data_IF_916984549068
#
_entry.id   IF_916984549068
#
_cell.length_a   1.000
_cell.length_b   1.000
_cell.length_c   1.000
_cell.angle_alpha   90.00
_cell.angle_beta   90.00
_cell.angle_gamma   90.00
#
_symmetry.space_group_name_H-M   'P 1'
#
loop_
_entity.id
_entity.type
_entity.pdbx_description
1 polymer ?
#
# COMPACT_ATOMS: atom_id res chain seq x y z
N UNK A 1 -72.91 -16.96 -3.06
CA UNK A 1 -71.29 -17.04 -4.39
C UNK A 1 -70.84 -15.72 -4.02
N UNK A 2 -71.17 -14.76 -3.41
CA UNK A 2 -70.62 -13.24 -3.34
C UNK A 2 -69.51 -13.78 -2.19
N UNK A 3 -69.67 -14.48 -1.36
CA UNK A 3 -68.54 -14.18 -0.36
C UNK A 3 -67.46 -14.84 -0.57
N UNK A 4 -67.51 -15.76 -1.48
CA UNK A 4 -66.11 -16.62 -1.56
C UNK A 4 -65.38 -15.96 -2.24
N UNK A 5 -66.24 -14.86 -3.49
CA UNK A 5 -65.07 -14.37 -3.95
C UNK A 5 -64.45 -13.09 -3.19
N UNK A 6 -65.20 -12.91 -2.31
CA UNK A 6 -65.00 -11.62 -1.39
C UNK A 6 -63.12 -12.26 -0.39
N UNK A 7 -63.81 -13.41 -0.51
CA UNK A 7 -62.59 -14.21 0.89
C UNK A 7 -61.43 -14.47 -0.14
N UNK A 8 -61.68 -14.46 -1.46
CA UNK A 8 -60.18 -15.00 -2.54
C UNK A 8 -59.88 -13.11 -2.84
N UNK A 9 -60.58 -12.84 -2.97
CA UNK A 9 -59.90 -11.11 -3.13
C UNK A 9 -58.96 -10.77 -2.12
N UNK A 10 -59.40 -10.95 -0.76
CA UNK A 10 -58.61 -10.80 0.23
C UNK A 10 -57.15 -11.51 0.48
N UNK A 11 -57.21 -12.86 0.12
CA UNK A 11 -56.07 -13.63 0.49
C UNK A 11 -55.21 -13.44 -0.70
N UNK A 12 -55.14 -12.51 -2.29
CA UNK A 12 -54.64 -12.02 -3.14
C UNK A 12 -54.18 -10.90 -2.97
N UNK A 13 -54.43 -9.41 -2.19
CA UNK A 13 -53.99 -8.56 -1.18
C UNK A 13 -53.37 -8.92 -0.03
N UNK A 14 -53.06 -9.84 0.56
CA UNK A 14 -52.41 -10.54 1.27
C UNK A 14 -50.92 -10.82 0.98
N UNK A 15 -50.86 -11.74 -0.27
CA UNK A 15 -49.52 -12.17 -0.95
C UNK A 15 -48.75 -10.74 -1.55
N UNK A 16 -49.51 -10.13 -1.92
CA UNK A 16 -48.73 -8.61 -2.64
C UNK A 16 -47.98 -8.33 -1.64
N UNK A 17 -48.15 -8.06 0.16
CA UNK A 17 -47.78 -7.35 1.15
C UNK A 17 -46.55 -8.22 1.43
N UNK A 18 -46.45 -9.35 1.57
CA UNK A 18 -45.47 -10.31 2.22
C UNK A 18 -44.45 -9.89 1.12
N UNK A 19 -43.92 -9.44 -0.05
CA UNK A 19 -43.32 -9.64 -1.40
C UNK A 19 -41.70 -8.56 -0.80
N UNK A 20 -41.55 -7.98 0.18
CA UNK A 20 -40.06 -7.32 0.70
C UNK A 20 -40.35 -8.59 1.80
N UNK A 21 -39.76 -9.71 2.13
CA UNK A 21 -38.89 -10.41 2.59
C UNK A 21 -37.35 -9.91 1.95
N UNK A 22 -36.67 -8.50 2.92
CA UNK A 22 -35.89 -8.06 2.35
C UNK A 22 -34.96 -9.19 2.78
N UNK A 23 -34.12 -9.61 1.88
CA UNK A 23 -32.56 -10.10 2.29
C UNK A 23 -32.34 -9.01 2.71
N UNK A 24 -32.01 -9.08 3.98
CA UNK A 24 -30.69 -8.08 4.35
C UNK A 24 -29.63 -8.69 4.60
N UNK A 25 -28.81 -8.57 3.27
CA UNK A 25 -27.60 -8.83 2.96
C UNK A 25 -26.91 -8.01 4.04
N UNK A 26 -26.60 -8.62 4.86
CA UNK A 26 -25.54 -7.97 5.83
C UNK A 26 -24.41 -7.83 4.75
N UNK A 27 -23.81 -7.00 4.04
CA UNK A 27 -23.18 -6.29 3.62
C UNK A 27 -22.00 -6.13 4.91
N UNK A 28 -21.29 -7.38 5.29
CA UNK A 28 -20.08 -7.02 6.21
C UNK A 28 -19.39 -6.16 5.04
N UNK A 29 -19.42 -5.04 5.14
CA UNK A 29 -18.61 -4.22 5.09
C UNK A 29 -17.28 -4.54 5.61
N UNK A 30 -16.26 -5.24 5.84
CA UNK A 30 -15.36 -5.20 6.86
C UNK A 30 -14.15 -4.75 5.92
N UNK A 31 -14.27 -3.32 6.01
CA UNK A 31 -13.48 -2.12 5.65
C UNK A 31 -12.32 -2.42 6.96
N UNK A 32 -10.79 -3.27 6.71
CA UNK A 32 -10.23 -3.09 7.73
C UNK A 32 -9.29 -2.15 7.34
N UNK A 33 -9.78 -1.46 7.87
CA UNK A 33 -9.15 0.20 7.79
C UNK A 33 -7.58 -0.79 8.67
N UNK A 34 -6.42 -0.85 7.75
CA UNK A 34 -5.05 -1.25 8.61
C UNK A 34 -4.11 0.20 8.63
N UNK A 35 -4.38 1.11 9.32
CA UNK A 35 -3.43 2.06 9.46
C UNK A 35 -2.21 0.86 9.99
N UNK A 36 -1.24 1.16 9.32
CA UNK A 36 0.13 0.06 9.45
C UNK A 36 0.75 1.87 9.96
N UNK A 37 1.28 1.53 11.91
CA UNK A 37 1.94 2.57 12.33
C UNK A 37 3.34 2.17 11.72
N UNK A 38 4.20 3.34 11.61
CA UNK A 38 5.44 2.80 11.59
C UNK A 38 6.44 2.07 12.83
N UNK A 39 6.07 1.16 12.47
CA UNK A 39 6.20 -0.07 13.70
C UNK A 39 7.61 -0.81 13.97
N UNK A 40 8.69 -1.11 14.44
CA UNK A 40 9.69 -2.14 13.97
C UNK A 40 8.85 -3.19 13.71
N UNK A 41 8.01 -3.68 14.11
CA UNK A 41 7.28 -5.06 14.34
C UNK A 41 6.53 -5.21 13.64
N UNK A 42 6.21 -4.56 12.26
CA UNK A 42 5.32 -4.82 11.54
C UNK A 42 6.06 -6.08 10.10
N UNK A 43 5.10 -6.73 9.49
CA UNK A 43 5.30 -7.89 8.98
C UNK A 43 6.24 -6.85 8.18
N UNK A 44 6.08 -6.08 7.44
CA UNK A 44 7.35 -5.18 6.24
C UNK A 44 7.84 -3.97 7.26
N UNK A 45 9.10 -3.58 7.87
CA UNK A 45 9.77 -2.98 8.34
C UNK A 45 10.48 -1.81 7.32
N UNK A 46 10.07 -0.73 7.69
CA UNK A 46 10.51 0.53 6.30
C UNK A 46 11.57 1.42 7.54
N UNK A 47 12.24 2.04 7.28
CA UNK A 47 13.08 2.63 8.08
C UNK A 47 13.90 3.88 7.41
N UNK A 48 13.61 5.09 7.93
CA UNK A 48 14.54 5.98 7.22
C UNK A 48 16.18 6.16 7.62
N UNK A 49 16.95 5.82 6.71
CA UNK A 49 19.01 5.68 7.13
C UNK A 49 19.30 6.71 7.17
N UNK A 50 18.94 7.80 6.11
CA UNK A 50 19.80 8.96 6.00
C UNK A 50 18.59 10.33 5.24
N UNK A 51 18.90 11.26 6.11
CA UNK A 51 18.26 12.36 5.38
C UNK A 51 19.46 13.24 4.98
N UNK A 52 20.14 13.39 4.86
CA UNK A 52 21.22 14.08 4.00
C UNK A 52 22.30 13.70 3.26
N UNK A 53 22.49 14.36 2.15
CA UNK A 53 22.81 13.82 1.10
C UNK A 53 24.18 14.79 0.77
N UNK A 54 25.68 14.54 0.30
CA UNK A 54 26.53 15.53 -0.41
C UNK A 54 26.60 15.66 -1.31
N UNK A 55 25.98 16.28 -2.14
CA UNK A 55 25.84 17.05 -3.49
C UNK A 55 26.97 16.14 -4.20
N UNK A 56 26.27 15.32 -5.40
CA UNK A 56 27.18 14.40 -6.28
C UNK A 56 27.35 12.83 -5.30
N UNK A 57 27.12 13.04 -4.44
CA UNK A 57 26.86 11.75 -3.56
C UNK A 57 25.48 10.66 -4.16
N UNK A 58 25.80 9.04 -4.20
CA UNK A 58 23.99 8.45 -3.66
C UNK A 58 24.13 8.00 -2.52
N UNK A 59 23.18 7.75 -2.10
CA UNK A 59 23.32 7.06 -0.40
C UNK A 59 22.00 6.10 -0.13
N UNK A 60 21.71 5.32 0.46
CA UNK A 60 20.71 4.56 1.05
C UNK A 60 19.56 5.58 1.58
N UNK A 61 18.49 5.61 1.66
CA UNK A 61 17.39 6.84 2.23
C UNK A 61 16.30 6.23 2.77
N UNK A 62 16.34 4.87 2.31
CA UNK A 62 15.08 3.94 2.81
C UNK A 62 15.71 2.76 3.02
N UNK A 63 15.41 1.93 4.24
CA UNK A 63 15.72 0.48 4.49
C UNK A 63 14.58 -0.41 4.94
N UNK A 64 14.26 -1.33 3.84
CA UNK A 64 13.39 -2.19 3.49
C UNK A 64 13.43 -3.53 3.97
N UNK A 65 13.04 -4.04 5.17
CA UNK A 65 13.12 -5.50 5.66
C UNK A 65 12.02 -6.30 5.43
N UNK A 66 12.13 -7.40 5.03
CA UNK A 66 11.01 -8.44 4.69
C UNK A 66 10.87 -8.77 6.55
N UNK A 67 10.27 -8.73 7.31
CA UNK A 67 9.58 -9.70 8.66
C UNK A 67 8.12 -11.07 8.26
N UNK A 68 8.25 -11.07 7.14
CA UNK A 68 7.28 -12.23 6.30
C UNK A 68 8.02 -13.35 6.55
N UNK A 69 7.06 -14.48 7.14
CA UNK A 69 7.89 -15.72 7.24
C UNK A 69 8.42 -16.58 5.85
N UNK A 70 7.91 -15.78 4.92
CA UNK A 70 8.23 -16.45 3.03
C UNK A 70 8.86 -15.21 2.38
N UNK A 71 9.44 -15.72 1.13
CA UNK A 71 9.81 -14.66 0.41
C UNK A 71 8.79 -13.47 -0.41
N UNK A 72 8.95 -12.81 -0.64
CA UNK A 72 8.36 -11.64 -1.44
C UNK A 72 8.64 -11.02 -2.20
N UNK A 73 8.46 -10.20 -3.05
CA UNK A 73 9.09 -9.25 -4.16
C UNK A 73 9.12 -7.64 -3.72
N UNK A 74 9.90 -7.23 -3.79
CA UNK A 74 9.60 -5.70 -3.66
C UNK A 74 9.66 -4.87 -4.81
N UNK A 75 8.48 -4.07 -5.16
CA UNK A 75 8.78 -3.12 -6.56
C UNK A 75 9.09 -1.51 -5.78
N UNK A 76 8.95 -0.74 -6.68
CA UNK A 76 9.12 0.70 -6.10
C UNK A 76 8.47 0.78 -7.50
N UNK A 77 7.37 1.52 -7.12
CA UNK A 77 6.23 2.45 -8.45
C UNK A 77 6.38 4.01 -8.12
N UNK A 78 5.91 4.88 -8.67
CA UNK A 78 5.55 6.08 -8.76
C UNK A 78 6.24 6.91 -7.64
N UNK A 79 7.53 7.01 -8.26
CA UNK A 79 8.45 7.92 -8.17
C UNK A 79 8.23 9.02 -7.74
N UNK A 80 8.19 10.54 -7.17
CA UNK A 80 7.97 11.40 -7.37
C UNK A 80 9.44 12.41 -6.38
N UNK A 81 10.01 13.05 -6.98
CA UNK A 81 11.41 14.05 -6.37
C UNK A 81 11.12 15.21 -6.90
N UNK A 82 11.37 15.87 -5.15
CA UNK A 82 11.38 17.99 -5.42
C UNK A 82 12.74 18.38 -5.34
N UNK A 83 13.20 19.60 -5.63
CA UNK A 83 13.97 20.39 -5.24
C UNK A 83 15.39 19.40 -5.96
N UNK A 84 16.47 19.69 -5.37
CA UNK A 84 17.83 18.88 -6.06
C UNK A 84 18.00 17.47 -6.18
N UNK A 85 16.88 16.58 -5.40
CA UNK A 85 17.08 15.22 -5.29
C UNK A 85 16.85 14.57 -6.55
N UNK A 86 17.37 12.91 -6.65
CA UNK A 86 17.24 12.51 -7.82
C UNK A 86 17.20 10.87 -7.06
N UNK A 87 16.36 10.05 -7.59
CA UNK A 87 15.93 8.37 -7.30
C UNK A 87 17.09 8.21 -7.87
N UNK A 88 17.37 6.84 -7.26
CA UNK A 88 18.94 6.48 -7.56
C UNK A 88 17.95 4.90 -7.29
N UNK A 89 17.96 3.91 -8.66
CA UNK A 89 17.48 2.58 -8.93
C UNK A 89 18.66 1.80 -8.94
N UNK A 90 19.35 1.24 -8.05
CA UNK A 90 20.12 0.20 -8.02
C UNK A 90 19.28 -1.06 -9.10
N UNK A 91 19.56 -0.80 -10.30
CA UNK A 91 19.29 -1.63 -11.24
C UNK A 91 18.24 -0.80 -12.69
N UNK A 92 17.54 0.05 -11.92
CA UNK A 92 16.89 1.09 -12.88
C UNK A 92 15.97 1.01 -13.03
N UNK A 93 14.84 1.84 -14.20
CA UNK A 93 13.40 2.34 -12.91
C UNK A 93 12.73 1.07 -12.54
N UNK A 94 12.57 0.22 -12.52
CA UNK A 94 11.64 -0.60 -11.57
C UNK A 94 11.93 -1.75 -11.47
N UNK A 95 13.56 -2.01 -11.21
CA UNK A 95 13.94 -3.75 -10.71
C UNK A 95 13.37 -4.05 -9.21
N UNK A 96 12.31 -5.25 -9.78
CA UNK A 96 11.70 -5.70 -8.77
C UNK A 96 12.82 -6.73 -7.72
N UNK A 97 12.84 -6.70 -6.83
CA UNK A 97 13.84 -7.36 -5.74
C UNK A 97 13.31 -7.92 -4.81
N UNK A 98 13.70 -9.60 -5.24
CA UNK A 98 13.02 -10.81 -4.95
C UNK A 98 13.99 -10.71 -3.03
N UNK A 99 12.91 -10.87 -1.87
CA UNK A 99 13.54 -10.44 -0.90
C UNK A 99 13.34 -11.75 0.26
N UNK A 100 14.60 -12.85 0.60
CA UNK A 100 14.06 -13.39 1.41
C UNK A 100 13.48 -13.21 2.81
N UNK A 101 13.38 -14.43 3.45
CA UNK A 101 12.77 -13.82 5.26
C UNK A 101 14.29 -12.99 5.66
N UNK A 102 13.47 -12.23 6.49
CA UNK A 102 14.89 -11.19 7.15
C UNK A 102 15.83 -10.37 6.09
N UNK A 103 15.84 -10.48 5.18
CA UNK A 103 16.87 -10.10 3.85
C UNK A 103 16.24 -8.07 3.67
N UNK A 104 16.88 -7.13 3.63
CA UNK A 104 17.26 -6.11 3.80
C UNK A 104 17.22 -5.41 2.22
N UNK A 105 16.28 -4.99 1.77
CA UNK A 105 16.67 -3.96 0.40
C UNK A 105 17.20 -2.45 0.90
N UNK A 106 18.05 -1.78 0.23
CA UNK A 106 18.53 -0.55 0.49
C UNK A 106 17.58 0.65 -0.87
N UNK A 107 16.85 1.88 -0.29
CA UNK A 107 16.01 2.59 -1.75
C UNK A 107 17.68 3.80 -1.95
N UNK A 108 18.14 3.55 -2.72
CA UNK A 108 18.84 5.41 -2.62
C UNK A 108 18.08 6.46 -3.64
N UNK A 109 18.92 7.82 -3.24
CA UNK A 109 18.95 8.78 -3.71
C UNK A 109 20.26 9.36 -3.77
N UNK A 110 20.23 10.69 -4.69
CA UNK A 110 20.93 11.61 -4.89
C UNK A 110 20.78 12.86 -4.88
N UNK A 111 22.22 13.56 -4.78
CA UNK A 111 21.08 15.01 -4.95
C UNK A 111 22.43 15.29 -5.71
N UNK A 112 21.30 16.58 -6.90
CA UNK A 112 22.41 17.11 -8.33
C UNK A 112 22.82 18.25 -7.63
N UNK A 113 22.48 18.58 -6.81
CA UNK A 113 22.38 20.35 -6.64
C UNK A 113 22.48 20.27 -4.85
N UNK A 114 21.67 21.30 -4.68
CA UNK A 114 21.88 21.95 -3.12
C UNK A 114 20.87 22.78 -2.40
N UNK A 115 19.61 22.27 -3.13
CA UNK A 115 18.49 22.35 -2.82
C UNK A 115 17.65 21.13 -1.99
N UNK A 116 17.53 21.53 -0.97
CA UNK A 116 16.94 20.32 -0.33
C UNK A 116 15.32 19.88 -1.08
N UNK A 117 14.92 18.55 -0.64
CA UNK A 117 14.17 18.05 -1.47
C UNK A 117 13.21 16.90 -0.94
N UNK A 118 12.63 16.65 -1.75
CA UNK A 118 11.96 15.12 -0.81
C UNK A 118 11.62 14.02 -1.91
N UNK A 119 11.81 12.96 -1.78
CA UNK A 119 11.20 11.74 -2.37
C UNK A 119 10.39 11.30 -2.05
N UNK A 120 9.24 10.81 -2.69
CA UNK A 120 7.92 9.86 -2.62
C UNK A 120 8.08 8.89 -3.23
N UNK A 121 7.68 7.28 -2.77
CA UNK A 121 8.14 6.14 -3.69
C UNK A 121 6.69 5.55 -3.12
N UNK A 122 6.04 4.65 -3.97
CA UNK A 122 5.13 3.69 -3.54
C UNK A 122 5.88 2.20 -3.73
N UNK A 123 5.79 1.55 -2.62
CA UNK A 123 6.38 0.56 -2.53
C UNK A 123 5.36 -0.68 -2.39
N UNK A 124 5.66 -1.77 -3.39
CA UNK A 124 4.74 -2.48 -3.65
C UNK A 124 5.77 -4.07 -3.09
N UNK A 125 4.98 -4.77 -2.25
CA UNK A 125 5.59 -6.16 -2.09
C UNK A 125 4.50 -7.27 -2.13
N UNK A 126 4.83 -8.23 -3.16
CA UNK A 126 3.82 -9.34 -3.22
C UNK A 126 4.56 -10.25 -3.00
N UNK A 127 3.91 -11.49 -2.65
CA UNK A 127 4.46 -12.85 -2.80
C UNK A 127 4.17 -13.83 -3.62
N UNK A 128 4.78 -14.80 -4.44
CA UNK A 128 4.61 -15.59 -5.25
C UNK A 128 3.48 -15.93 -5.81
N UNK A 129 3.00 -16.71 -4.18
CA UNK A 129 1.54 -17.07 -4.74
C UNK A 129 0.52 -15.69 -4.59
N UNK A 130 0.50 -14.85 -4.82
CA UNK A 130 -0.33 -13.88 -4.68
C UNK A 130 -0.89 -13.54 -3.48
N UNK A 131 -0.86 -14.41 -2.00
CA UNK A 131 -1.53 -14.56 -1.17
C UNK A 131 -0.91 -13.35 -0.51
N UNK A 132 -0.21 -12.43 -0.22
CA UNK A 132 -0.22 -11.05 0.47
C UNK A 132 0.63 -10.25 -1.16
N UNK A 133 -0.18 -9.01 -0.53
CA UNK A 133 -0.19 -7.94 -1.03
C UNK A 133 -0.10 -6.63 0.25
N UNK A 134 1.20 -6.27 -0.29
CA UNK A 134 1.11 -5.01 0.42
C UNK A 134 1.61 -3.75 -0.03
N UNK A 135 0.98 -2.61 -0.03
CA UNK A 135 1.17 -1.35 -0.75
C UNK A 135 1.44 0.13 0.37
N UNK A 136 2.45 0.27 -0.02
CA UNK A 136 2.96 1.44 1.54
C UNK A 136 3.18 2.76 0.53
N UNK A 137 2.85 4.29 1.03
CA UNK A 137 3.28 5.33 0.63
C UNK A 137 4.47 5.62 1.58
N UNK A 138 5.70 6.14 0.74
CA UNK A 138 6.93 6.25 1.86
C UNK A 138 7.27 7.70 1.32
N UNK A 139 7.13 8.76 2.31
CA UNK A 139 7.77 10.09 2.01
C UNK A 139 9.22 10.11 2.98
N UNK A 140 10.14 10.85 1.93
CA UNK A 140 11.48 11.13 2.78
C UNK A 140 11.69 12.25 2.32
N UNK A 141 12.54 13.63 3.50
CA UNK A 141 12.80 14.55 3.46
C UNK A 141 14.15 14.72 3.29
N UNK A 142 14.94 14.90 2.52
CA UNK A 142 16.19 14.77 1.98
C UNK A 142 17.16 16.14 1.78
N UNK A 143 18.24 16.53 2.92
CA UNK A 143 18.81 17.84 2.47
C UNK A 143 20.01 17.37 2.01
N UNK A 144 20.08 18.28 0.95
CA UNK A 144 21.39 18.32 0.05
C UNK A 144 22.46 19.29 0.13
N UNK A 145 23.62 18.59 1.21
CA UNK A 145 24.65 19.17 1.25
C UNK A 145 25.77 19.79 0.02
N UNK A 146 26.63 21.06 0.10
CA UNK A 146 27.41 21.16 -0.68
C UNK A 146 28.72 20.36 -0.35
N UNK A 147 29.42 20.16 -1.28
CA UNK A 147 30.41 19.26 -1.09
C UNK A 147 31.64 19.88 -0.59
#
# INVERSE_FOLDING_TARGET
MRHRRLILALFVLATVITGTAGYSAIQAERSVDVTVADDENAYLAVENTNDSIENGSTRGVLRVTNQFGQEVDLAVEDVETTGSVEYESENGANDEVTLATSETAEINASCAGTNDGTLEVMLIIESDDNELSVRTMQVVDISCNPT
#
